data_IF_479862542734
#
_entry.id   IF_479862542734
#
_cell.length_a   1.000
_cell.length_b   1.000
_cell.length_c   1.000
_cell.angle_alpha   90.00
_cell.angle_beta   90.00
_cell.angle_gamma   90.00
#
_symmetry.space_group_name_H-M   'P 1'
#
loop_
_entity.id
_entity.type
_entity.pdbx_description
1 polymer ?
#
# COMPACT_ATOMS: atom_id res chain seq x y z
N UNK A 1 22.77 26.58 0.29
CA UNK A 1 22.57 25.76 -0.63
C UNK A 1 22.77 24.00 -0.23
N UNK A 2 24.00 23.85 0.63
CA UNK A 2 24.41 22.31 0.55
C UNK A 2 23.16 21.51 1.75
N UNK A 3 22.71 22.54 2.75
CA UNK A 3 21.21 22.22 3.80
C UNK A 3 20.23 21.75 3.05
N UNK A 4 19.70 22.48 1.55
CA UNK A 4 18.35 22.42 1.43
C UNK A 4 18.55 21.66 0.26
N UNK A 5 19.94 21.15 -0.97
CA UNK A 5 19.71 19.80 -1.16
C UNK A 5 19.43 18.53 -0.54
N UNK A 6 20.05 18.75 0.87
CA UNK A 6 20.05 17.66 1.52
C UNK A 6 18.38 17.50 2.02
N UNK A 7 17.84 18.37 2.13
CA UNK A 7 16.82 18.47 2.80
C UNK A 7 15.79 18.02 1.48
N UNK A 8 15.95 18.13 0.17
CA UNK A 8 15.33 17.72 -0.77
C UNK A 8 15.29 16.10 -0.95
N UNK A 9 16.61 15.54 -1.23
CA UNK A 9 17.13 14.39 -0.96
C UNK A 9 16.61 13.66 0.05
N UNK A 10 16.23 13.73 1.32
CA UNK A 10 15.52 13.55 2.77
C UNK A 10 13.88 13.35 2.39
N UNK A 11 13.49 14.46 1.30
CA UNK A 11 12.45 14.22 1.09
C UNK A 11 11.66 13.36 -0.12
N UNK A 12 12.74 13.38 -0.73
CA UNK A 12 12.45 12.49 -2.45
C UNK A 12 11.72 11.20 -2.46
N UNK A 13 12.19 10.12 -0.70
CA UNK A 13 11.82 9.21 -1.04
C UNK A 13 9.75 9.09 -0.68
N UNK A 14 9.68 9.98 -0.04
CA UNK A 14 8.24 10.33 0.30
C UNK A 14 7.20 10.60 -0.78
N UNK A 15 7.71 10.99 -2.10
CA UNK A 15 7.29 11.62 -3.00
C UNK A 15 7.43 10.22 -4.04
N UNK A 16 8.71 9.99 -4.16
CA UNK A 16 9.18 9.10 -5.48
C UNK A 16 8.20 7.69 -5.27
N UNK A 17 8.40 7.03 -3.91
CA UNK A 17 7.94 6.17 -3.69
C UNK A 17 6.14 5.78 -3.99
N UNK A 18 5.69 6.75 -3.39
CA UNK A 18 3.96 6.66 -3.58
C UNK A 18 4.18 6.99 -5.44
N UNK A 19 4.79 7.62 -5.57
CA UNK A 19 4.47 8.02 -7.47
C UNK A 19 5.18 6.65 -8.27
N UNK A 20 6.02 6.03 -8.14
CA UNK A 20 6.02 4.81 -8.45
C UNK A 20 5.14 3.39 -8.06
N UNK A 21 4.93 3.54 -6.70
CA UNK A 21 3.79 2.34 -6.75
C UNK A 21 2.63 3.06 -7.24
N UNK A 22 2.42 4.01 -7.23
CA UNK A 22 1.05 4.32 -8.31
C UNK A 22 1.00 4.03 -9.82
N UNK A 23 1.89 4.19 -10.50
CA UNK A 23 2.72 4.10 -11.56
C UNK A 23 2.46 2.85 -12.45
N UNK A 24 3.19 1.87 -11.30
CA UNK A 24 3.10 0.14 -11.02
C UNK A 24 1.67 0.08 -10.91
N UNK A 25 0.78 0.73 -10.42
CA UNK A 25 -0.57 0.09 -10.56
C UNK A 25 -1.07 0.35 -11.60
N UNK A 26 -1.02 1.68 -12.17
CA UNK A 26 -1.66 2.21 -13.48
C UNK A 26 -1.29 1.21 -15.01
N UNK A 27 -0.26 0.72 -14.55
CA UNK A 27 0.88 -0.35 -15.65
C UNK A 27 0.14 -1.52 -15.65
N UNK A 28 -0.80 -1.66 -14.24
CA UNK A 28 -0.79 -3.27 -14.16
C UNK A 28 -1.18 -3.85 -15.29
N UNK A 29 -0.89 -4.88 -15.75
CA UNK A 29 -0.41 -5.83 -17.04
C UNK A 29 -2.32 -5.38 -17.32
N UNK A 30 -2.41 -4.78 -18.49
CA UNK A 30 -4.38 -4.38 -19.21
C UNK A 30 -4.13 -5.36 -20.16
N UNK A 31 -3.01 -6.20 -21.19
CA UNK A 31 -3.13 -6.71 -21.66
C UNK A 31 -2.90 -8.70 -21.10
N UNK A 32 -3.13 -8.69 -19.97
CA UNK A 32 -2.79 -10.44 -19.88
C UNK A 32 -4.15 -10.46 -19.54
N UNK A 33 -4.92 -9.42 -18.41
CA UNK A 33 -6.22 -9.36 -17.29
C UNK A 33 -7.25 -8.69 -18.22
N UNK A 34 -7.53 -8.60 -19.46
CA UNK A 34 -8.52 -7.55 -20.13
C UNK A 34 -8.75 -8.41 -20.57
N UNK A 35 -8.15 -9.81 -21.14
CA UNK A 35 -8.40 -10.93 -22.33
C UNK A 35 -8.76 -11.75 -21.69
N UNK A 36 -9.05 -12.14 -20.47
CA UNK A 36 -9.50 -13.35 -19.39
C UNK A 36 -10.91 -12.43 -18.97
N UNK A 37 -12.10 -13.67 -19.39
CA UNK A 37 -14.13 -13.57 -19.15
C UNK A 37 -13.20 -13.83 -17.52
N UNK A 38 -14.37 -12.74 -17.03
CA UNK A 38 -14.81 -12.90 -15.79
C UNK A 38 -15.77 -13.85 -15.39
N UNK A 39 -15.83 -14.58 -14.50
CA UNK A 39 -16.98 -15.64 -14.09
C UNK A 39 -16.74 -15.55 -12.90
N UNK A 40 -18.31 -16.56 -12.52
CA UNK A 40 -18.46 -16.06 -10.99
C UNK A 40 -18.23 -17.69 -10.72
N UNK A 41 -17.55 -18.11 -9.54
CA UNK A 41 -16.53 -19.24 -9.28
C UNK A 41 -17.90 -20.21 -9.38
N UNK A 42 -17.27 -21.17 -10.13
CA UNK A 42 -18.52 -22.75 -9.87
C UNK A 42 -17.53 -23.90 -9.73
N UNK A 43 -17.59 -24.57 -8.90
CA UNK A 43 -17.02 -25.55 -8.05
C UNK A 43 -16.75 -26.64 -9.23
N UNK A 44 -17.43 -27.12 -9.60
CA UNK A 44 -17.52 -28.52 -11.21
C UNK A 44 -16.49 -27.87 -12.49
N UNK A 45 -15.84 -26.90 -12.12
CA UNK A 45 -14.92 -26.28 -13.34
C UNK A 45 -13.62 -25.22 -12.79
N UNK A 46 -14.13 -24.50 -11.57
CA UNK A 46 -12.91 -24.20 -10.82
C UNK A 46 -12.15 -25.06 -9.95
N UNK A 47 -11.55 -25.88 -10.74
CA UNK A 47 -10.76 -26.55 -9.55
C UNK A 47 -9.13 -26.53 -9.52
N UNK A 48 -8.48 -27.26 -8.44
CA UNK A 48 -7.28 -26.99 -8.42
C UNK A 48 -6.09 -27.47 -9.16
N UNK A 49 -6.83 -28.03 -10.53
CA UNK A 49 -6.12 -28.35 -11.43
C UNK A 49 -6.16 -27.06 -12.53
N UNK A 50 -7.24 -26.37 -12.85
CA UNK A 50 -7.77 -25.34 -13.67
C UNK A 50 -6.47 -23.82 -13.16
N UNK A 51 -6.38 -24.09 -12.18
CA UNK A 51 -5.65 -22.87 -11.15
C UNK A 51 -4.11 -23.31 -11.33
N UNK A 52 -3.73 -24.15 -11.48
CA UNK A 52 -2.35 -24.18 -11.68
C UNK A 52 -2.09 -24.38 -13.57
N UNK A 53 -2.71 -24.42 -13.95
CA UNK A 53 -2.33 -24.40 -15.63
C UNK A 53 -2.60 -23.15 -16.60
N UNK A 54 -3.45 -22.45 -15.41
CA UNK A 54 -3.96 -20.98 -15.85
C UNK A 54 -5.21 -21.53 -16.58
N UNK A 55 -5.91 -20.86 -15.78
CA UNK A 55 -7.75 -20.96 -15.79
C UNK A 55 -7.77 -19.27 -17.13
N UNK A 56 -8.74 -19.85 -18.17
CA UNK A 56 -8.86 -18.89 -19.16
C UNK A 56 -10.52 -17.89 -19.29
N UNK A 57 -10.59 -18.46 -17.16
CA UNK A 57 -11.26 -17.08 -16.49
C UNK A 57 -11.16 -16.85 -15.83
N UNK A 58 -11.24 -15.83 -14.92
CA UNK A 58 -10.69 -14.70 -13.21
C UNK A 58 -12.02 -15.22 -12.85
N UNK A 59 -11.92 -16.16 -11.72
CA UNK A 59 -13.05 -16.63 -11.25
C UNK A 59 -13.06 -15.68 -10.14
N UNK A 60 -14.61 -15.02 -9.57
CA UNK A 60 -14.82 -14.27 -9.13
C UNK A 60 -15.53 -14.46 -7.61
N UNK A 61 -14.76 -15.12 -6.79
CA UNK A 61 -15.41 -15.79 -5.38
C UNK A 61 -16.77 -14.54 -5.08
N UNK A 62 -17.95 -15.04 -4.74
CA UNK A 62 -19.34 -13.84 -4.16
C UNK A 62 -18.22 -13.41 -2.98
N UNK A 63 -18.67 -11.65 -2.94
CA UNK A 63 -18.24 -10.65 -2.19
C UNK A 63 -18.40 -10.97 -0.84
N UNK A 64 -18.62 -12.34 -0.26
CA UNK A 64 -19.38 -12.60 1.13
C UNK A 64 -17.88 -13.66 1.41
N UNK A 65 -17.20 -14.61 0.27
CA UNK A 65 -16.24 -15.11 0.92
C UNK A 65 -14.48 -14.08 0.08
N UNK A 66 -15.09 -13.41 -1.25
CA UNK A 66 -13.92 -12.52 -1.74
C UNK A 66 -13.69 -11.17 -1.00
N UNK A 67 -14.47 -10.56 -0.49
CA UNK A 67 -14.72 -9.25 0.16
C UNK A 67 -13.83 -9.42 1.39
N UNK A 68 -13.13 -8.58 1.90
CA UNK A 68 -12.40 -8.36 2.89
C UNK A 68 -13.28 -8.07 4.46
N UNK A 69 -14.76 -7.56 3.90
CA UNK A 69 -15.56 -7.58 4.59
C UNK A 69 -16.22 -8.97 5.36
N UNK A 70 -15.27 -9.10 6.42
CA UNK A 70 -15.55 -9.70 7.81
C UNK A 70 -14.28 -11.42 8.55
N UNK A 71 -13.25 -10.56 7.07
CA UNK A 71 -11.77 -11.45 7.16
C UNK A 71 -10.77 -10.40 7.81
N UNK A 72 -11.00 -9.52 7.76
CA UNK A 72 -9.52 -8.04 8.44
C UNK A 72 -10.07 -7.32 9.28
N UNK A 73 -11.12 -7.99 10.86
CA UNK A 73 -10.49 -6.92 11.78
C UNK A 73 -11.49 -5.46 11.54
N UNK A 74 -11.51 -4.91 12.94
CA UNK A 74 -11.62 -3.68 13.70
C UNK A 74 -10.83 -2.76 12.17
N UNK A 75 -9.67 -2.67 12.32
CA UNK A 75 -8.38 -2.09 11.22
C UNK A 75 -8.86 -1.74 9.59
N UNK A 76 -9.16 -3.00 8.89
CA UNK A 76 -9.67 -3.14 7.54
C UNK A 76 -11.15 -2.17 7.14
N UNK A 77 -11.93 -2.31 8.51
CA UNK A 77 -13.20 -1.89 8.80
C UNK A 77 -13.44 -0.29 9.39
N UNK A 78 -12.07 0.01 9.66
CA UNK A 78 -12.09 1.90 9.55
C UNK A 78 -11.31 2.21 8.52
N UNK A 79 -10.24 1.32 7.98
CA UNK A 79 -10.22 1.52 6.26
C UNK A 79 -10.86 1.75 5.62
N UNK A 80 -12.14 1.34 5.62
CA UNK A 80 -13.25 1.38 4.59
C UNK A 80 -13.94 2.20 5.14
N UNK A 81 -14.32 2.49 6.03
CA UNK A 81 -15.06 4.07 6.54
C UNK A 81 -14.32 4.99 6.65
N UNK A 82 -13.01 4.89 6.66
CA UNK A 82 -12.38 6.28 6.23
C UNK A 82 -12.27 6.39 4.64
N UNK A 83 -12.13 5.69 3.80
CA UNK A 83 -12.51 5.56 2.49
C UNK A 83 -13.64 6.07 2.15
N UNK A 84 -15.15 5.86 2.69
CA UNK A 84 -16.37 6.11 2.46
C UNK A 84 -16.26 7.80 2.35
N UNK A 85 -15.56 8.43 3.78
CA UNK A 85 -15.45 9.78 4.12
C UNK A 85 -14.94 10.27 3.05
N UNK A 86 -13.61 9.79 2.90
CA UNK A 86 -12.67 10.50 1.74
C UNK A 86 -13.13 10.45 0.27
N UNK A 87 -13.78 9.13 -0.39
CA UNK A 87 -14.58 9.38 -2.08
C UNK A 87 -15.94 9.00 -1.44
N UNK A 88 -17.62 9.92 -0.85
CA UNK A 88 -18.18 9.33 -0.77
C UNK A 88 -19.26 8.26 -2.03
N UNK A 89 -18.57 8.52 -3.24
CA UNK A 89 -19.14 8.84 -4.49
C UNK A 89 -18.65 7.22 -4.83
N UNK A 90 -17.55 7.14 -4.57
CA UNK A 90 -16.96 5.39 -4.88
C UNK A 90 -16.40 5.23 -3.65
N UNK A 91 -17.21 4.88 -2.56
CA UNK A 91 -16.33 3.92 -1.66
C UNK A 91 -14.68 2.68 -1.77
N UNK A 92 -15.08 2.12 -2.60
CA UNK A 92 -13.69 1.33 -3.05
C UNK A 92 -12.24 2.34 -3.50
N UNK A 93 -12.80 3.04 -4.51
CA UNK A 93 -11.50 3.89 -4.70
C UNK A 93 -10.98 4.58 -3.15
N UNK A 94 -12.03 4.90 -2.91
CA UNK A 94 -11.75 5.90 -1.36
C UNK A 94 -10.91 4.77 -0.57
N UNK A 95 -11.40 3.66 -0.55
CA UNK A 95 -10.36 2.76 0.36
C UNK A 95 -9.03 2.61 0.31
N UNK A 96 -8.94 2.65 -1.27
CA UNK A 96 -7.77 2.41 -2.12
C UNK A 96 -6.59 3.26 -1.83
N UNK A 97 -7.62 4.87 -1.91
CA UNK A 97 -6.39 6.09 -1.49
C UNK A 97 -6.11 5.84 -0.39
N UNK A 98 -7.19 5.86 0.93
CA UNK A 98 -6.41 5.54 2.46
C UNK A 98 -5.55 4.78 2.42
N UNK A 99 -5.33 3.23 1.43
CA UNK A 99 -4.53 2.75 2.26
C UNK A 99 -2.98 2.74 1.35
N UNK A 100 -3.20 3.85 0.34
CA UNK A 100 -2.12 4.30 0.20
C UNK A 100 -1.26 5.45 0.39
N UNK A 101 -2.25 6.27 1.25
CA UNK A 101 -2.23 7.20 2.20
C UNK A 101 -1.37 6.88 3.53
N UNK A 102 -1.66 6.01 4.04
CA UNK A 102 -0.99 5.04 5.36
C UNK A 102 -0.13 4.41 5.21
N UNK A 103 0.12 3.49 4.22
CA UNK A 103 0.92 2.15 4.16
C UNK A 103 2.06 2.81 3.33
N UNK A 104 1.65 3.90 2.10
CA UNK A 104 2.78 4.54 0.90
C UNK A 104 3.12 5.98 1.92
N UNK A 105 2.51 6.85 2.53
CA UNK A 105 3.00 8.24 3.18
C UNK A 105 3.37 7.97 4.77
N UNK A 106 2.31 7.70 5.56
CA UNK A 106 2.24 8.51 6.45
C UNK A 106 3.16 7.18 7.68
N UNK A 107 3.11 5.45 7.36
CA UNK A 107 3.70 4.53 7.71
C UNK A 107 5.30 4.77 7.63
N UNK A 108 6.00 5.02 6.33
CA UNK A 108 7.29 5.33 5.92
C UNK A 108 7.57 6.55 6.24
N UNK A 109 6.86 8.04 6.64
CA UNK A 109 6.71 9.06 7.50
C UNK A 109 7.49 9.46 8.52
N UNK A 110 6.48 7.75 9.23
CA UNK A 110 6.63 7.64 10.92
C UNK A 110 8.44 7.37 10.91
N UNK A 111 8.40 6.13 10.42
CA UNK A 111 9.49 5.10 10.16
C UNK A 111 10.75 6.18 10.20
N UNK A 112 11.00 6.98 8.72
CA UNK A 112 11.73 8.32 9.00
C UNK A 112 12.21 9.00 10.17
N UNK A 113 10.67 9.54 10.59
CA UNK A 113 11.14 10.32 12.01
C UNK A 113 11.54 10.08 13.00
N UNK A 114 11.32 8.27 13.54
CA UNK A 114 12.08 7.61 14.49
C UNK A 114 13.78 7.25 13.83
N UNK A 115 13.82 7.22 12.59
CA UNK A 115 14.97 7.23 12.51
C UNK A 115 15.81 8.09 12.64
N UNK A 116 15.47 9.78 11.90
CA UNK A 116 15.99 10.93 12.78
C UNK A 116 16.20 10.99 13.98
N UNK A 117 15.73 10.60 14.65
CA UNK A 117 15.26 10.52 16.36
C UNK A 117 16.68 9.53 16.87
N UNK A 118 16.79 8.09 16.01
CA UNK A 118 17.68 7.28 16.49
C UNK A 118 19.21 8.30 16.26
N UNK A 119 19.22 9.03 14.91
CA UNK A 119 20.27 9.35 14.67
C UNK A 119 20.65 10.39 15.43
N UNK A 120 19.92 11.19 16.18
CA UNK A 120 20.25 12.37 16.75
C UNK A 120 20.92 11.46 18.05
N UNK A 121 20.12 11.17 18.97
CA UNK A 121 20.30 10.09 20.07
C UNK A 121 21.84 9.40 19.63
N UNK A 122 22.07 9.14 18.84
CA UNK A 122 23.15 8.29 17.99
C UNK A 122 24.45 9.56 18.77
N UNK A 123 24.36 10.68 18.05
CA UNK A 123 25.19 11.87 18.14
C UNK A 123 25.31 11.96 19.01
N UNK A 124 24.61 12.74 20.00
CA UNK A 124 24.50 12.95 21.38
C UNK A 124 25.20 11.97 22.15
N UNK A 125 25.15 10.72 22.29
CA UNK A 125 26.09 9.77 22.84
C UNK A 125 27.03 9.41 22.57
N UNK A 126 28.07 9.74 21.30
CA UNK A 126 29.00 10.29 21.10
C UNK A 126 29.97 11.46 21.13
N UNK A 127 29.23 12.64 21.66
CA UNK A 127 29.41 13.46 22.11
C UNK A 127 29.68 13.77 23.58
N UNK A 128 28.71 12.63 24.38
CA UNK A 128 29.22 12.73 25.51
C UNK A 128 30.25 11.81 25.83
N UNK A 129 30.47 10.59 24.89
CA UNK A 129 31.72 10.04 24.66
C UNK A 129 33.15 10.38 24.66
N UNK A 130 33.39 11.50 24.01
CA UNK A 130 34.17 12.02 23.56
C UNK A 130 34.98 13.65 24.51
N UNK A 131 33.80 13.79 25.40
CA UNK A 131 34.23 14.38 26.61
C UNK A 131 33.61 16.35 25.78
N UNK A 132 32.50 16.15 25.13
CA UNK A 132 32.13 17.29 25.02
C UNK A 132 31.24 17.94 25.87
N UNK A 133 31.18 18.97 26.78
CA UNK A 133 29.91 19.17 27.01
C UNK A 133 28.85 19.35 26.44
#
# INVERSE_FOLDING_TARGET
MKRFVWFLLAIAPLVVVPAAFTAVLATGSPVLRATIPIEAHARNHCTWHCHNHGCNHAPHLPRALAGDEGVYGATIAGLKAAGKAVVPKDPHVGYGVVNLAVFCVAWPGIMYALYLVALWQRRKIRALRRGAP
#
